data_IF_973506789917
#
_entry.id   IF_973506789917
#
_cell.length_a   1.000
_cell.length_b   1.000
_cell.length_c   1.000
_cell.angle_alpha   90.00
_cell.angle_beta   90.00
_cell.angle_gamma   90.00
#
_symmetry.space_group_name_H-M   'P 1'
#
loop_
_entity.id
_entity.type
_entity.pdbx_description
1 polymer ?
#
# COMPACT_ATOMS: atom_id res chain seq x y z
N UNK A 1 -4.28 7.07 -10.02
CA UNK A 1 -3.46 6.49 -8.87
C UNK A 1 -2.08 6.79 -9.40
N UNK A 2 -1.28 7.63 -8.22
CA UNK A 2 -0.16 8.16 -8.70
C UNK A 2 1.01 7.03 -8.76
N UNK A 3 1.90 6.71 -9.55
CA UNK A 3 2.65 5.60 -10.06
C UNK A 3 2.86 5.37 -8.54
N UNK A 4 3.24 5.82 -7.61
CA UNK A 4 3.52 5.66 -6.37
C UNK A 4 2.55 5.48 -5.40
N UNK A 5 2.07 4.19 -4.72
CA UNK A 5 1.09 3.19 -4.61
C UNK A 5 1.81 2.99 -3.12
N UNK A 6 2.50 3.63 -1.88
CA UNK A 6 3.28 2.87 -1.16
C UNK A 6 2.31 3.48 -0.17
N UNK A 7 2.04 2.70 1.14
CA UNK A 7 1.50 3.12 2.38
C UNK A 7 2.23 2.46 3.57
N UNK A 8 3.01 2.98 4.71
CA UNK A 8 3.33 2.10 5.71
C UNK A 8 2.84 2.57 6.94
N UNK A 9 2.28 1.48 7.42
CA UNK A 9 2.19 1.50 8.90
C UNK A 9 3.29 1.17 9.71
N UNK A 10 3.36 2.14 11.15
CA UNK A 10 4.42 2.64 12.22
C UNK A 10 4.36 1.58 13.34
N UNK A 11 5.14 0.92 13.80
CA UNK A 11 5.14 0.66 15.29
C UNK A 11 4.66 1.77 16.43
N UNK A 12 4.30 0.83 17.53
CA UNK A 12 3.87 1.68 18.46
C UNK A 12 5.00 1.96 19.13
N UNK A 13 5.28 3.78 19.64
CA UNK A 13 5.65 4.34 20.35
C UNK A 13 6.88 5.12 19.34
N UNK A 14 6.55 5.32 18.02
CA UNK A 14 7.26 6.11 16.70
C UNK A 14 7.03 7.54 17.69
N UNK A 15 7.96 8.57 16.58
CA UNK A 15 7.80 9.91 16.78
C UNK A 15 6.61 10.54 16.05
N UNK A 16 6.09 9.76 15.66
CA UNK A 16 4.86 10.29 14.40
C UNK A 16 3.51 9.77 14.97
N UNK A 17 3.22 9.13 16.00
CA UNK A 17 2.25 9.03 16.47
C UNK A 17 1.16 10.25 16.90
N UNK A 18 1.47 11.36 17.45
CA UNK A 18 0.53 12.54 17.73
C UNK A 18 0.03 12.94 16.33
N UNK A 19 0.39 12.60 14.88
CA UNK A 19 0.30 13.19 13.96
C UNK A 19 -0.76 11.86 12.87
N UNK A 20 -0.75 10.79 13.52
CA UNK A 20 -1.11 9.65 12.70
C UNK A 20 -2.81 9.41 12.07
N UNK A 21 -3.71 10.47 13.36
CA UNK A 21 -4.97 10.77 12.54
C UNK A 21 -4.81 11.20 11.84
N UNK A 22 -4.08 11.77 11.58
CA UNK A 22 -4.37 12.90 10.21
C UNK A 22 -4.08 12.30 8.62
N UNK A 23 -3.60 11.12 9.04
CA UNK A 23 -3.38 9.79 7.55
C UNK A 23 -4.71 9.15 7.39
N UNK A 24 -4.90 8.48 6.08
CA UNK A 24 -6.29 7.63 6.55
C UNK A 24 -5.37 6.42 6.49
N UNK A 25 -6.32 5.60 7.75
CA UNK A 25 -5.74 4.29 8.48
C UNK A 25 -4.76 4.04 9.21
N UNK A 26 -3.98 5.99 9.69
CA UNK A 26 -3.13 5.84 9.97
C UNK A 26 -1.65 5.53 9.63
N UNK A 27 -1.77 5.07 8.04
CA UNK A 27 -0.84 4.96 7.17
C UNK A 27 -0.02 6.51 6.57
N UNK A 28 1.46 6.27 6.85
CA UNK A 28 2.20 7.42 5.51
C UNK A 28 2.53 7.09 4.49
N UNK A 29 2.27 8.10 3.40
CA UNK A 29 2.54 7.72 2.08
C UNK A 29 3.81 7.63 2.04
N UNK A 30 4.38 6.48 1.37
CA UNK A 30 5.86 6.20 0.81
C UNK A 30 6.16 6.79 -0.83
N UNK A 31 7.08 7.34 -0.84
CA UNK A 31 7.86 7.56 -2.39
C UNK A 31 8.38 6.65 -3.06
N UNK A 32 8.77 5.64 -2.22
CA UNK A 32 9.57 4.24 -2.89
C UNK A 32 9.26 2.88 -2.03
N UNK A 33 8.68 1.88 -2.22
CA UNK A 33 8.63 0.22 -1.31
C UNK A 33 9.52 -0.09 -1.03
N UNK A 34 10.44 0.71 -0.87
CA UNK A 34 12.08 0.41 -0.43
C UNK A 34 12.83 1.28 0.41
N UNK A 35 13.11 1.29 1.54
CA UNK A 35 14.44 2.10 1.99
C UNK A 35 15.87 1.80 1.44
N UNK A 36 15.87 2.94 0.38
CA UNK A 36 17.10 2.46 -1.07
C UNK A 36 17.95 3.64 -0.77
N UNK A 37 17.59 4.40 0.47
CA UNK A 37 18.02 5.90 0.54
C UNK A 37 19.11 5.60 2.28
N UNK A 38 20.36 5.58 1.63
CA UNK A 38 21.37 4.88 3.25
C UNK A 38 22.33 6.41 3.75
N UNK A 39 21.85 6.68 4.79
CA UNK A 39 23.07 7.51 5.17
C UNK A 39 24.09 7.07 5.95
N UNK A 40 24.93 7.54 6.05
CA UNK A 40 26.40 6.96 7.02
C UNK A 40 25.99 8.11 8.24
N UNK A 41 26.35 7.49 9.34
CA UNK A 41 26.15 7.88 10.82
C UNK A 41 27.18 6.62 11.75
N UNK A 42 27.74 7.75 12.77
CA UNK A 42 28.31 6.77 13.56
C UNK A 42 28.58 5.90 14.30
N UNK A 43 27.02 5.31 13.65
CA UNK A 43 26.71 3.99 14.22
C UNK A 43 26.82 2.77 13.06
N UNK A 44 26.97 3.52 12.34
CA UNK A 44 26.66 2.23 10.61
C UNK A 44 25.62 2.89 9.88
N UNK A 45 25.39 2.44 8.78
CA UNK A 45 24.18 2.85 7.80
C UNK A 45 22.89 2.83 8.33
N UNK A 46 21.98 3.40 8.17
CA UNK A 46 21.03 3.47 8.10
C UNK A 46 20.42 3.82 7.04
N UNK A 47 19.53 2.79 6.76
CA UNK A 47 18.35 2.92 5.88
C UNK A 47 16.72 3.64 5.85
N UNK A 48 16.92 4.86 4.88
CA UNK A 48 15.49 5.58 4.91
C UNK A 48 14.72 5.61 4.37
N UNK A 49 13.31 5.81 4.63
CA UNK A 49 12.37 5.88 3.44
C UNK A 49 12.16 7.30 3.86
N UNK A 50 11.41 7.35 2.31
CA UNK A 50 11.08 8.75 1.91
C UNK A 50 9.53 8.74 1.51
N UNK A 51 9.11 9.91 2.31
CA UNK A 51 7.83 9.92 2.51
C UNK A 51 7.24 10.96 1.44
N UNK A 52 6.45 10.73 0.67
CA UNK A 52 5.71 11.05 -0.54
C UNK A 52 5.30 12.32 -0.63
N UNK A 53 5.79 13.44 -0.77
CA UNK A 53 5.74 15.19 -0.32
C UNK A 53 4.45 15.27 -1.22
N UNK A 54 4.14 15.15 -2.64
CA UNK A 54 3.06 14.68 -3.70
C UNK A 54 2.08 14.29 -3.16
N UNK A 55 1.70 13.44 -2.40
CA UNK A 55 0.96 12.68 -1.59
C UNK A 55 0.27 13.82 -0.35
N UNK A 56 0.97 14.69 0.44
CA UNK A 56 0.39 14.74 1.31
C UNK A 56 -0.41 16.27 1.18
N UNK A 57 -1.15 16.56 1.66
CA UNK A 57 -1.95 17.62 2.38
C UNK A 57 -1.14 19.27 2.70
N UNK A 58 -0.95 20.05 2.79
CA UNK A 58 0.01 20.99 3.46
C UNK A 58 -0.16 20.86 4.89
N UNK A 59 -1.45 20.50 5.29
CA UNK A 59 -1.71 20.17 6.80
C UNK A 59 -0.87 18.91 7.58
N UNK A 60 -0.63 17.50 6.90
CA UNK A 60 0.41 16.64 7.03
C UNK A 60 1.34 17.54 6.91
N UNK A 61 1.81 17.76 5.80
CA UNK A 61 3.40 18.46 5.29
C UNK A 61 3.76 19.00 7.05
N UNK A 62 2.97 20.20 7.14
CA UNK A 62 3.59 20.79 7.91
C UNK A 62 3.41 20.34 9.15
N UNK A 63 2.59 19.55 9.73
CA UNK A 63 2.70 18.38 11.47
C UNK A 63 3.77 17.63 11.09
N UNK A 64 4.13 17.13 10.33
CA UNK A 64 5.04 16.28 9.36
C UNK A 64 6.63 17.21 9.89
N UNK A 65 7.09 18.39 9.40
CA UNK A 65 7.81 19.14 9.69
C UNK A 65 8.19 19.60 10.98
N UNK A 66 6.65 19.66 11.92
CA UNK A 66 6.78 20.09 13.36
C UNK A 66 7.86 18.89 13.99
N UNK A 67 6.58 17.48 13.65
CA UNK A 67 7.63 16.98 14.45
C UNK A 67 9.05 16.39 14.33
N UNK A 68 8.96 16.32 13.04
CA UNK A 68 10.65 16.41 12.58
C UNK A 68 11.29 17.25 13.29
N UNK A 69 11.27 18.44 13.28
CA UNK A 69 11.96 19.62 13.96
C UNK A 69 11.84 19.96 15.29
N UNK A 70 11.04 18.97 15.82
CA UNK A 70 11.15 19.24 17.89
C UNK A 70 11.65 17.69 18.01
N UNK A 71 12.16 16.26 17.52
CA UNK A 71 12.86 14.97 17.54
C UNK A 71 14.26 15.81 17.26
N UNK A 72 14.70 16.62 16.24
CA UNK A 72 16.06 16.88 15.87
C UNK A 72 16.25 18.11 16.42
N UNK A 73 15.48 18.81 17.24
CA UNK A 73 15.91 20.58 17.55
C UNK A 73 16.42 21.11 16.43
N UNK A 74 15.64 21.23 15.74
CA UNK A 74 15.76 21.76 14.26
C UNK A 74 14.73 22.82 14.23
N UNK A 75 14.39 24.00 13.03
CA UNK A 75 13.44 24.94 12.68
C UNK A 75 12.60 23.70 11.93
N UNK A 76 11.34 24.35 12.15
CA UNK A 76 10.36 23.08 10.97
C UNK A 76 10.20 23.64 9.76
N UNK A 77 10.72 24.98 9.93
CA UNK A 77 10.75 25.70 8.12
C UNK A 77 12.05 25.49 7.30
N UNK A 78 13.14 24.79 8.08
CA UNK A 78 14.30 24.28 7.51
C UNK A 78 13.89 23.07 7.04
N UNK A 79 13.37 22.09 7.74
CA UNK A 79 12.65 20.79 7.50
C UNK A 79 11.75 20.56 6.40
N UNK A 80 11.11 21.51 6.38
CA UNK A 80 10.07 21.68 5.18
C UNK A 80 10.78 22.26 3.74
N UNK A 81 11.94 22.95 3.84
CA UNK A 81 12.80 23.67 3.22
C UNK A 81 13.78 22.74 2.38
N UNK A 82 14.12 21.33 3.13
CA UNK A 82 14.99 20.31 2.77
C UNK A 82 14.09 19.69 2.06
N UNK A 83 12.98 18.73 2.82
CA UNK A 83 12.00 18.45 2.45
C UNK A 83 11.88 18.35 0.85
N UNK A 84 11.34 19.67 0.79
CA UNK A 84 11.09 20.23 -0.67
C UNK A 84 11.93 19.91 -1.72
N UNK A 85 13.25 20.34 -1.09
CA UNK A 85 14.78 19.95 -2.34
C UNK A 85 14.96 18.83 -2.62
N UNK A 86 14.77 17.72 -1.19
CA UNK A 86 14.93 16.42 -1.65
C UNK A 86 14.04 15.63 -2.40
N UNK A 87 12.78 16.09 -2.50
CA UNK A 87 11.32 15.69 -2.77
C UNK A 87 11.09 14.86 -1.75
N UNK A 88 10.86 14.88 -0.37
CA UNK A 88 10.08 14.15 0.50
C UNK A 88 10.40 14.74 2.31
N UNK A 89 9.82 14.08 2.65
CA UNK A 89 10.43 13.65 4.25
C UNK A 89 11.15 12.35 4.85
N UNK A 90 12.23 12.21 5.24
CA UNK A 90 13.08 11.43 5.61
C UNK A 90 12.42 10.59 6.94
N UNK A 91 12.56 8.76 6.79
CA UNK A 91 11.65 8.64 8.10
C UNK A 91 12.55 7.19 8.43
N UNK A 92 13.44 6.74 9.45
CA UNK A 92 13.91 5.59 9.80
C UNK A 92 13.20 4.38 9.36
N UNK A 93 13.68 3.35 8.96
CA UNK A 93 13.06 1.98 8.84
C UNK A 93 12.41 1.36 9.87
N UNK A 94 13.47 1.86 10.81
CA UNK A 94 13.15 0.78 12.54
C UNK A 94 11.80 1.17 12.79
N UNK A 95 11.11 2.73 12.22
CA UNK A 95 10.19 2.60 13.10
C UNK A 95 8.38 2.26 11.64
N UNK A 96 8.77 1.28 10.79
CA UNK A 96 8.10 0.81 10.11
C UNK A 96 7.23 -0.54 10.32
N UNK A 97 6.71 -0.77 11.00
CA UNK A 97 5.53 -1.67 11.34
C UNK A 97 5.66 -3.09 10.28
N UNK A 98 4.83 -1.94 9.21
CA UNK A 98 4.13 -3.35 8.02
C UNK A 98 3.96 -2.11 6.74
N UNK A 99 3.69 -2.74 5.71
CA UNK A 99 3.75 -1.99 4.09
C UNK A 99 2.47 -2.24 3.63
N UNK A 100 1.66 -1.86 2.86
CA UNK A 100 0.79 -2.22 1.92
C UNK A 100 1.30 -0.82 0.52
N UNK A 101 1.45 -1.86 -0.42
CA UNK A 101 1.83 -1.60 -1.97
C UNK A 101 1.01 -2.14 -3.10
N UNK A 102 0.62 -1.61 -3.83
CA UNK A 102 0.29 -2.17 -4.90
C UNK A 102 0.87 -2.11 -6.54
N UNK A 103 0.47 -2.31 -7.74
CA UNK A 103 1.31 -2.56 -8.66
C UNK A 103 2.52 -2.30 -8.75
N UNK A 104 2.92 -1.28 -8.48
CA UNK A 104 4.43 -0.71 -8.53
C UNK A 104 5.12 -1.73 -7.25
N UNK A 105 4.58 -1.48 -6.24
CA UNK A 105 5.32 -1.97 -5.25
C UNK A 105 5.78 -3.72 -5.63
N UNK A 106 4.42 -4.46 -6.03
CA UNK A 106 4.45 -5.65 -6.49
C UNK A 106 5.56 -5.95 -7.87
N UNK A 107 5.71 -5.09 -8.50
CA UNK A 107 6.59 -5.52 -9.82
C UNK A 107 8.07 -5.17 -9.02
N UNK A 108 8.48 -4.18 -8.70
CA UNK A 108 9.69 -4.01 -8.05
C UNK A 108 10.04 -5.02 -7.21
N UNK A 109 9.01 -6.03 -5.99
CA UNK A 109 9.25 -6.57 -5.20
C UNK A 109 9.93 -8.26 -6.12
N UNK A 110 9.01 -8.52 -6.86
CA UNK A 110 9.49 -9.20 -7.60
C UNK A 110 11.20 -9.15 -8.75
N UNK A 111 11.14 -7.90 -9.20
CA UNK A 111 12.18 -7.48 -9.46
C UNK A 111 13.46 -7.72 -8.58
N UNK A 112 13.24 -7.56 -7.64
CA UNK A 112 14.80 -7.31 -6.26
C UNK A 112 14.49 -9.11 -6.19
N UNK A 113 13.69 -9.87 -6.00
CA UNK A 113 13.58 -10.98 -5.94
C UNK A 113 14.26 -11.81 -6.38
N UNK A 114 13.88 -11.53 -8.24
CA UNK A 114 14.50 -12.03 -9.27
C UNK A 114 16.10 -11.56 -9.47
N UNK A 115 16.97 -10.40 -8.76
CA UNK A 115 17.81 -9.80 -8.66
C UNK A 115 18.44 -10.64 -7.64
N UNK A 116 18.28 -10.85 -5.91
CA UNK A 116 18.11 -11.54 -5.51
C UNK A 116 18.84 -13.02 -5.57
N UNK A 117 18.14 -13.95 -6.51
CA UNK A 117 18.76 -15.03 -6.69
C UNK A 117 19.21 -15.30 -7.69
N UNK A 118 19.91 -14.14 -8.16
CA UNK A 118 20.81 -14.17 -9.66
C UNK A 118 21.93 -13.87 -8.79
N UNK A 119 22.37 -12.61 -8.12
CA UNK A 119 23.41 -11.93 -7.64
C UNK A 119 24.85 -12.38 -7.06
N UNK A 120 26.06 -12.41 -7.65
CA UNK A 120 26.90 -13.10 -6.61
C UNK A 120 26.66 -12.24 -5.12
N UNK A 121 27.48 -13.10 -4.11
CA UNK A 121 27.36 -12.65 -2.99
C UNK A 121 28.00 -11.21 -2.76
N UNK A 122 26.91 -10.52 -1.98
CA UNK A 122 27.06 -9.26 -1.55
C UNK A 122 28.25 -8.35 -0.64
N UNK A 123 29.29 -9.55 -0.55
CA UNK A 123 30.45 -9.37 -0.04
C UNK A 123 31.89 -9.00 -1.07
N UNK A 124 30.91 -9.90 -2.04
CA UNK A 124 32.01 -9.62 -3.31
C UNK A 124 31.92 -8.21 -4.25
N UNK A 125 33.24 -7.86 -4.61
CA UNK A 125 33.12 -6.53 -5.37
C UNK A 125 32.01 -6.07 -6.34
N UNK A 126 32.36 -7.36 -7.17
CA UNK A 126 31.00 -8.07 -8.03
C UNK A 126 29.51 -7.89 -7.77
N UNK A 127 29.12 -8.48 -6.54
CA UNK A 127 28.17 -8.49 -5.57
C UNK A 127 27.73 -6.76 -5.71
N UNK A 128 28.32 -6.20 -4.79
CA UNK A 128 28.49 -4.80 -4.67
C UNK A 128 28.12 -3.63 -6.23
N UNK A 129 28.93 -3.88 -6.65
CA UNK A 129 29.00 -3.21 -8.18
C UNK A 129 27.37 -3.64 -8.69
N UNK A 130 26.89 -5.07 -8.66
CA UNK A 130 25.44 -5.29 -9.12
C UNK A 130 24.49 -4.56 -8.40
N UNK A 131 24.59 -4.70 -7.32
CA UNK A 131 23.45 -4.27 -6.22
C UNK A 131 23.40 -2.56 -6.60
N UNK A 132 24.41 -1.86 -6.42
CA UNK A 132 24.51 -0.60 -6.94
C UNK A 132 23.89 -0.22 -8.57
N UNK A 133 24.09 -1.00 -9.22
CA UNK A 133 23.60 -0.66 -10.68
C UNK A 133 21.97 -1.24 -10.37
N UNK A 134 21.29 -1.87 -9.63
CA UNK A 134 20.34 -2.43 -9.55
C UNK A 134 19.92 -0.94 -9.07
N UNK A 135 20.07 -0.79 -7.67
CA UNK A 135 19.18 0.69 -7.13
C UNK A 135 19.28 1.54 -8.37
N UNK A 136 20.27 1.88 -8.82
CA UNK A 136 20.47 3.00 -10.01
C UNK A 136 19.33 2.81 -11.35
N UNK A 137 19.00 1.87 -11.78
CA UNK A 137 18.62 1.28 -12.86
C UNK A 137 16.68 0.84 -12.00
N UNK A 138 16.72 0.84 -10.89
CA UNK A 138 15.03 0.85 -10.21
C UNK A 138 14.84 2.51 -10.08
N UNK A 139 15.55 3.70 -9.62
CA UNK A 139 15.86 5.38 -9.40
C UNK A 139 15.53 5.40 -10.98
N UNK A 140 16.47 5.49 -11.62
CA UNK A 140 16.45 5.93 -13.17
C UNK A 140 14.77 5.28 -14.12
N UNK A 141 14.11 4.50 -14.34
CA UNK A 141 13.39 4.13 -14.10
C UNK A 141 12.02 4.21 -13.39
N UNK A 142 11.66 4.50 -12.37
CA UNK A 142 10.62 3.87 -11.10
C UNK A 142 10.30 5.38 -10.46
N UNK A 143 12.00 6.44 -10.56
CA UNK A 143 11.68 7.36 -9.41
C UNK A 143 11.31 8.60 -10.75
N UNK A 144 12.63 8.88 -11.51
CA UNK A 144 12.73 9.95 -12.33
C UNK A 144 12.12 9.50 -13.80
N UNK A 145 12.49 8.35 -14.05
CA UNK A 145 11.32 7.62 -15.44
C UNK A 145 9.95 7.55 -14.99
N UNK A 146 9.41 7.56 -16.16
CA UNK A 146 7.92 7.50 -16.60
C UNK A 146 7.27 5.68 -16.82
N UNK A 147 8.26 4.95 -15.80
CA UNK A 147 7.87 3.42 -15.87
C UNK A 147 6.54 3.15 -15.35
N UNK A 148 5.61 2.48 -15.91
CA UNK A 148 4.32 2.18 -15.92
C UNK A 148 4.07 0.77 -15.03
N UNK A 149 3.55 0.16 -14.02
CA UNK A 149 3.89 -1.01 -13.60
C UNK A 149 2.19 -1.73 -14.43
N UNK A 150 2.65 -2.89 -14.66
CA UNK A 150 1.46 -3.53 -15.30
C UNK A 150 0.27 -3.28 -14.14
N UNK A 151 -1.04 -3.63 -14.86
CA UNK A 151 -2.14 -3.21 -13.67
C UNK A 151 -2.47 -4.69 -13.42
N UNK A 152 -2.98 -4.61 -11.83
CA UNK A 152 -3.16 -5.78 -10.94
C UNK A 152 -4.67 -6.46 -10.82
N UNK A 153 -5.12 -6.96 -11.63
CA UNK A 153 -6.65 -6.91 -11.77
C UNK A 153 -6.79 -7.99 -10.67
N UNK A 154 -6.32 -9.54 -10.45
CA UNK A 154 -6.71 -9.91 -10.06
C UNK A 154 -5.50 -10.34 -8.75
N UNK A 155 -5.44 -11.60 -8.03
CA UNK A 155 -4.31 -12.22 -7.48
C UNK A 155 -3.12 -13.10 -8.20
N UNK A 156 -4.19 -13.36 -9.16
CA UNK A 156 -3.02 -14.24 -10.16
C UNK A 156 -1.87 -13.43 -10.96
N UNK A 157 -2.25 -12.35 -10.65
CA UNK A 157 -1.44 -11.34 -11.93
C UNK A 157 -0.34 -11.55 -10.86
N UNK A 158 -0.47 -11.42 -9.24
CA UNK A 158 0.61 -11.99 -8.58
C UNK A 158 1.70 -12.56 -8.92
N UNK A 159 3.33 -12.19 -8.73
CA UNK A 159 4.37 -13.53 -8.08
C UNK A 159 3.76 -14.63 -7.46
N UNK A 160 3.57 -15.85 -7.07
CA UNK A 160 3.51 -16.51 -6.26
C UNK A 160 4.24 -16.67 -4.78
N UNK A 161 5.35 -15.98 -5.07
CA UNK A 161 6.33 -16.04 -4.52
C UNK A 161 5.69 -14.99 -2.96
N UNK A 162 4.88 -13.86 -3.49
CA UNK A 162 4.60 -12.82 -3.09
C UNK A 162 3.14 -12.70 -2.15
N UNK A 163 2.23 -13.90 -2.50
CA UNK A 163 0.81 -14.49 -2.21
C UNK A 163 1.12 -14.45 -0.75
N UNK A 164 0.17 -13.77 -0.22
CA UNK A 164 0.06 -14.73 1.16
C UNK A 164 -1.52 -14.55 1.47
N UNK A 165 -1.73 -15.26 2.20
CA UNK A 165 -3.51 -15.36 2.74
C UNK A 165 -3.95 -14.14 2.84
N UNK A 166 -3.35 -13.54 3.88
CA UNK A 166 -3.96 -11.60 4.42
C UNK A 166 -4.24 -10.93 3.18
N UNK A 167 -3.13 -11.77 1.81
CA UNK A 167 -3.09 -10.17 0.72
C UNK A 167 -4.22 -11.13 -0.37
N UNK A 168 -4.67 -12.69 -0.33
CA UNK A 168 -5.25 -12.89 -0.97
C UNK A 168 -7.20 -12.31 -0.47
N UNK A 169 -6.96 -12.07 1.14
CA UNK A 169 -8.03 -11.88 1.68
C UNK A 169 -8.53 -10.15 1.37
N UNK A 170 -7.20 -9.47 1.61
CA UNK A 170 -7.55 -8.42 0.62
C UNK A 170 -7.94 -8.27 -0.45
N UNK A 171 -7.21 -8.83 -1.70
CA UNK A 171 -7.74 -8.80 -3.08
C UNK A 171 -9.64 -8.83 -3.01
N UNK A 172 -10.10 -10.15 -2.07
CA UNK A 172 -11.44 -10.40 -2.10
C UNK A 172 -12.52 -9.12 -1.37
N UNK A 173 -11.68 -8.90 -0.43
CA UNK A 173 -12.70 -8.05 0.31
C UNK A 173 -12.59 -6.52 -1.10
N UNK A 174 -11.51 -6.02 -1.69
CA UNK A 174 -11.60 -5.13 -2.17
C UNK A 174 -12.64 -5.20 -3.22
N UNK A 175 -12.57 -6.52 -3.97
CA UNK A 175 -13.72 -7.04 -4.97
C UNK A 175 -14.81 -7.25 -4.30
N UNK A 176 -15.50 -7.30 -3.46
CA UNK A 176 -16.82 -6.62 -2.28
C UNK A 176 -16.97 -5.63 -1.91
N UNK A 177 -15.85 -4.59 -1.69
CA UNK A 177 -16.28 -3.09 -1.65
C UNK A 177 -16.62 -2.62 -2.67
N UNK A 178 -15.92 -3.08 -3.61
CA UNK A 178 -16.55 -2.29 -5.11
C UNK A 178 -17.55 -3.11 -5.44
N UNK A 179 -17.87 -3.94 -5.43
CA UNK A 179 -19.56 -4.54 -5.74
C UNK A 179 -20.47 -3.53 -4.89
N UNK A 180 -20.32 -3.46 -3.32
CA UNK A 180 -21.17 -3.02 -2.87
C UNK A 180 -20.93 -1.65 -3.52
N UNK A 181 -20.06 -0.74 -3.30
CA UNK A 181 -20.19 0.82 -4.01
C UNK A 181 -20.86 0.78 -5.45
N UNK A 182 -20.92 -0.06 -6.49
CA UNK A 182 -21.06 -0.34 -7.53
C UNK A 182 -22.94 -0.48 -7.77
N UNK A 183 -23.39 -1.15 -6.58
CA UNK A 183 -24.45 -2.24 -7.11
C UNK A 183 -26.01 -1.27 -6.24
N UNK A 184 -25.21 0.63 -6.18
CA UNK A 184 -26.41 1.25 -5.73
C UNK A 184 -27.35 0.64 -4.74
N UNK A 185 -26.79 -0.07 -3.52
CA UNK A 185 -27.96 -0.73 -2.42
C UNK A 185 -28.25 0.60 -1.80
N UNK A 186 -29.79 0.14 -1.68
CA UNK A 186 -30.61 1.30 -0.59
C UNK A 186 -29.94 0.05 1.10
N UNK A 187 -30.48 1.28 2.03
CA UNK A 187 -30.12 1.16 2.98
C UNK A 187 -30.64 -0.31 3.54
N UNK A 188 -32.58 -0.52 2.80
CA UNK A 188 -32.90 -1.81 3.11
C UNK A 188 -32.59 -3.12 2.36
N UNK A 189 -31.61 -2.57 1.30
CA UNK A 189 -31.19 -4.13 0.89
C UNK A 189 -29.35 -4.45 1.22
N UNK A 190 -28.80 -3.56 2.00
CA UNK A 190 -28.58 -3.84 3.20
C UNK A 190 -28.69 -4.68 4.33
N UNK A 191 -29.78 -4.05 4.99
CA UNK A 191 -30.65 -4.61 6.11
C UNK A 191 -30.91 -5.99 5.42
N UNK A 192 -32.21 -5.97 4.21
CA UNK A 192 -32.14 -7.36 4.10
C UNK A 192 -31.20 -8.17 3.86
N UNK A 193 -30.15 -7.86 3.84
CA UNK A 193 -28.53 -9.30 3.08
C UNK A 193 -28.67 -9.15 1.76
N UNK A 194 -29.66 -8.41 0.99
CA UNK A 194 -29.47 -8.51 -0.48
C UNK A 194 -28.00 -8.59 -1.18
N UNK A 195 -27.49 -7.12 -0.98
CA UNK A 195 -26.63 -6.99 -1.01
C UNK A 195 -25.11 -7.61 -0.82
N UNK A 196 -25.49 -8.49 -0.01
CA UNK A 196 -24.29 -10.05 0.75
C UNK A 196 -24.69 -10.75 -0.13
N UNK A 197 -26.10 -11.21 -0.39
CA UNK A 197 -26.31 -12.20 -1.38
C UNK A 197 -25.57 -11.50 -2.97
N UNK A 198 -26.16 -10.52 -3.98
CA UNK A 198 -25.33 -10.00 -5.03
C UNK A 198 -24.01 -10.30 -5.04
N UNK A 199 -23.39 -9.63 -3.65
CA UNK A 199 -21.91 -9.74 -4.02
C UNK A 199 -21.55 -11.03 -4.12
N UNK A 200 -22.01 -12.36 -3.07
CA UNK A 200 -21.58 -13.60 -2.79
C UNK A 200 -21.58 -13.91 -4.52
N UNK A 201 -22.59 -14.07 -4.94
CA UNK A 201 -23.11 -14.12 -6.40
C UNK A 201 -22.08 -14.07 -7.30
N UNK A 202 -21.54 -12.84 -7.43
CA UNK A 202 -20.87 -12.20 -8.39
C UNK A 202 -19.27 -12.49 -8.25
N UNK A 203 -19.20 -13.00 -6.77
CA UNK A 203 -17.69 -12.96 -6.01
C UNK A 203 -17.67 -14.79 -6.46
N UNK A 204 -18.22 -15.00 -5.95
CA UNK A 204 -17.89 -16.62 -6.33
C UNK A 204 -19.35 -17.41 -6.75
N UNK A 205 -19.44 -17.19 -8.11
CA UNK A 205 -20.24 -17.76 -9.01
C UNK A 205 -20.64 -19.15 -9.14
N UNK A 206 -19.55 -20.35 -8.75
CA UNK A 206 -19.95 -21.47 -8.28
C UNK A 206 -20.59 -22.11 -7.89
N UNK A 207 -20.98 -21.01 -6.29
CA UNK A 207 -22.70 -21.30 -5.74
C UNK A 207 -23.15 -20.16 -5.91
N UNK A 208 -24.25 -20.90 -6.39
CA UNK A 208 -25.69 -19.77 -5.85
C UNK A 208 -26.62 -19.31 -4.16
N UNK A 209 -26.10 -18.35 -4.42
CA UNK A 209 -26.49 -17.96 -2.78
C UNK A 209 -28.21 -17.05 -2.92
N UNK A 210 -29.12 -17.50 -2.13
CA UNK A 210 -30.20 -17.09 -2.20
C UNK A 210 -30.55 -16.37 -0.51
N UNK A 211 -31.82 -15.10 -0.66
CA UNK A 211 -31.96 -15.26 0.56
C UNK A 211 -33.02 -16.20 0.92
N UNK A 212 -32.82 -17.05 2.36
CA UNK A 212 -33.32 -17.79 2.87
C UNK A 212 -34.97 -17.16 2.82
N UNK A 213 -36.18 -17.72 2.27
CA UNK A 213 -37.37 -16.98 2.54
C UNK A 213 -37.76 -16.59 1.39
N UNK A 214 -37.25 -16.09 0.21
CA UNK A 214 -37.67 -15.05 -0.89
C UNK A 214 -37.87 -16.14 -2.18
N UNK A 215 -37.49 -17.55 -2.20
CA UNK A 215 -37.64 -18.44 -3.30
C UNK A 215 -38.58 -19.14 -2.97
N UNK A 216 -39.41 -19.16 -1.78
CA UNK A 216 -40.92 -19.34 -1.92
C UNK A 216 -41.60 -18.50 -2.89
N UNK A 217 -41.82 -18.73 -4.06
CA UNK A 217 -42.69 -18.35 -4.92
C UNK A 217 -44.16 -18.95 -4.03
N UNK A 218 -44.73 -17.42 -3.66
CA UNK A 218 -46.20 -17.61 -3.63
C UNK A 218 -46.72 -18.20 -4.37
N UNK A 219 -47.20 -19.98 -4.49
CA UNK A 219 -47.84 -20.42 -5.54
C UNK A 219 -49.02 -19.72 -4.71
N UNK A 220 -49.66 -18.51 -5.80
CA UNK A 220 -51.09 -18.17 -5.29
C UNK A 220 -52.57 -18.49 -5.99
N UNK A 221 -52.08 -20.11 -5.97
CA UNK A 221 -52.97 -20.57 -6.50
C UNK A 221 -53.43 -21.63 -5.47
N UNK A 222 -53.81 -22.08 -4.01
CA UNK A 222 -53.82 -22.40 -2.95
C UNK A 222 -55.05 -21.39 -2.03
N UNK A 223 -56.10 -20.89 -2.40
CA UNK A 223 -57.08 -20.24 -2.17
C UNK A 223 -57.97 -21.27 -2.08
N UNK A 224 -58.29 -22.55 -0.89
CA UNK A 224 -59.05 -23.24 -0.91
C UNK A 224 -60.35 -22.84 -0.13
N UNK A 225 -61.71 -22.63 -0.75
CA UNK A 225 -63.08 -22.39 -0.66
C UNK A 225 -63.27 -23.30 0.22
#
# INVERSE_FOLDING_TARGET
MTKHDTWVKLKPGNPYEPILDLFPDGMIPMRDPFALERVNTSEGFIALWIIDMERLSSFQAQALAQIIAIHHNTDPLEVAQEATAKGGFAMNAKWVESMKCWAEGFARTKELNDFLETVPDPETPAGAQAFTEFCNSQHERWIEGDEVPPPINSIEDIDPRLRTPELEQAFKMVKIERVIATGNYSVMDVLTGRAMVDVLNQTDPENTYSLVGYDDEFDEDEIYE
#
